data_IF_446463792793
#
_entry.id   IF_446463792793
#
_cell.length_a   1.000
_cell.length_b   1.000
_cell.length_c   1.000
_cell.angle_alpha   90.00
_cell.angle_beta   90.00
_cell.angle_gamma   90.00
#
_symmetry.space_group_name_H-M   'P 1'
#
loop_
_entity.id
_entity.type
_entity.pdbx_description
1 polymer ?
#
# COMPACT_ATOMS: atom_id res chain seq x y z
N UNK A 1 39.81 35.46 35.44
CA UNK A 1 38.48 35.42 34.49
C UNK A 1 38.31 34.73 33.64
N UNK A 2 37.48 33.53 34.07
CA UNK A 2 37.82 32.34 33.11
C UNK A 2 36.81 31.93 32.10
N UNK A 3 36.32 32.44 31.02
CA UNK A 3 35.58 32.31 30.11
C UNK A 3 35.18 31.11 29.58
N UNK A 4 34.22 31.07 30.27
CA UNK A 4 33.28 29.33 29.55
C UNK A 4 32.57 28.92 28.40
N UNK A 5 33.35 28.65 27.56
CA UNK A 5 32.81 28.76 25.81
C UNK A 5 31.35 28.11 26.20
N UNK A 6 30.11 28.20 26.22
CA UNK A 6 29.13 27.02 25.40
C UNK A 6 28.78 26.72 24.19
N UNK A 7 29.53 25.55 24.42
CA UNK A 7 29.06 24.80 22.48
C UNK A 7 27.97 24.65 22.82
N UNK A 8 27.08 25.16 21.83
CA UNK A 8 25.23 24.81 21.34
C UNK A 8 25.98 23.49 20.36
N UNK A 9 25.49 22.17 21.06
CA UNK A 9 25.27 21.51 19.98
C UNK A 9 24.11 21.59 19.03
N UNK A 10 23.98 22.22 18.11
CA UNK A 10 22.45 22.09 17.25
C UNK A 10 22.53 20.90 16.78
N UNK A 11 21.71 20.06 17.29
CA UNK A 11 21.24 18.37 16.92
C UNK A 11 20.22 18.85 15.44
N UNK A 12 21.18 19.02 14.20
CA UNK A 12 20.16 18.84 12.64
C UNK A 12 19.10 17.57 12.50
N UNK A 13 17.69 17.71 13.08
CA UNK A 13 17.02 16.92 12.70
C UNK A 13 17.28 16.77 10.88
N UNK A 14 17.93 16.04 10.39
CA UNK A 14 17.74 15.70 8.90
C UNK A 14 16.24 15.02 8.65
N UNK A 15 15.23 15.70 8.13
CA UNK A 15 13.97 15.45 7.78
C UNK A 15 13.84 14.84 6.37
N UNK A 16 14.17 12.87 6.70
CA UNK A 16 14.28 12.31 5.15
C UNK A 16 12.92 12.68 4.49
N UNK A 17 12.76 13.25 3.36
CA UNK A 17 12.01 13.44 2.73
C UNK A 17 11.65 11.85 1.97
N UNK A 18 11.14 11.19 2.15
CA UNK A 18 11.06 9.91 1.77
C UNK A 18 9.93 10.23 0.31
N UNK A 19 10.78 10.41 -0.94
CA UNK A 19 9.41 10.77 -2.27
C UNK A 19 8.85 9.59 -2.00
N UNK A 20 7.24 9.96 -1.44
CA UNK A 20 6.98 9.09 -1.65
C UNK A 20 5.83 8.95 -3.10
N UNK A 21 5.90 7.84 -3.94
CA UNK A 21 4.93 8.21 -5.67
C UNK A 21 3.75 8.88 -5.42
N UNK A 22 3.41 9.53 -6.05
CA UNK A 22 2.21 10.22 -6.11
C UNK A 22 0.75 9.31 -6.52
N UNK A 23 -0.04 9.43 -5.38
CA UNK A 23 -0.98 8.08 -5.51
C UNK A 23 -0.95 7.22 -4.45
N UNK A 24 0.26 6.65 -3.90
CA UNK A 24 0.41 5.36 -3.14
C UNK A 24 0.70 6.02 -1.57
N UNK A 25 0.22 4.78 -1.20
CA UNK A 25 -0.12 4.56 0.38
C UNK A 25 0.82 3.65 0.57
N UNK A 26 2.03 3.66 1.50
CA UNK A 26 3.19 3.11 1.72
C UNK A 26 3.08 2.37 3.03
N UNK A 27 3.10 1.51 3.88
CA UNK A 27 3.26 0.87 5.36
C UNK A 27 4.05 -0.08 5.61
N UNK A 28 4.46 0.15 6.52
CA UNK A 28 5.90 -0.94 6.61
C UNK A 28 5.69 -2.05 7.27
N UNK A 29 5.78 -3.30 6.82
CA UNK A 29 5.50 -4.45 7.56
C UNK A 29 6.95 -5.20 8.22
N UNK A 30 6.87 -5.63 9.49
CA UNK A 30 7.72 -6.07 10.19
C UNK A 30 7.88 -7.70 9.67
N UNK A 31 7.34 -8.03 9.09
CA UNK A 31 7.65 -9.53 8.30
C UNK A 31 8.16 -9.57 7.30
N UNK A 32 8.19 -10.65 6.69
CA UNK A 32 8.47 -11.45 5.11
C UNK A 32 7.58 -10.36 4.39
N UNK A 33 7.86 -10.27 3.13
CA UNK A 33 7.14 -10.11 1.56
C UNK A 33 6.19 -11.70 1.54
N UNK A 34 6.52 -12.41 1.63
CA UNK A 34 5.68 -14.31 1.71
C UNK A 34 4.89 -14.30 3.09
N UNK A 35 4.94 -13.78 4.27
CA UNK A 35 4.77 -13.87 5.32
C UNK A 35 3.42 -12.78 5.64
N UNK A 36 3.76 -11.26 5.19
CA UNK A 36 2.77 -10.43 5.42
C UNK A 36 1.78 -10.86 3.74
N UNK A 37 1.86 -11.25 3.13
CA UNK A 37 0.91 -11.41 1.93
C UNK A 37 0.09 -12.60 2.32
N UNK A 38 0.67 -13.75 2.93
CA UNK A 38 -0.22 -14.46 3.48
C UNK A 38 -1.19 -14.11 4.43
N UNK A 39 -0.47 -12.95 5.48
CA UNK A 39 -1.69 -12.39 6.37
C UNK A 39 -2.52 -11.49 6.03
N UNK A 40 -2.46 -10.47 4.82
CA UNK A 40 -3.00 -10.21 3.89
C UNK A 40 -4.48 -11.04 3.35
N UNK A 41 -4.34 -12.32 2.98
CA UNK A 41 -4.97 -13.38 2.31
C UNK A 41 -5.66 -13.83 3.39
N UNK A 42 -5.31 -14.02 4.70
CA UNK A 42 -5.87 -14.63 5.53
C UNK A 42 -7.11 -13.53 6.09
N UNK A 43 -6.74 -12.24 6.65
CA UNK A 43 -7.61 -11.34 6.43
C UNK A 43 -8.60 -11.17 5.08
N UNK A 44 -8.39 -11.04 4.08
CA UNK A 44 -9.35 -10.90 3.16
C UNK A 44 -10.57 -12.39 2.94
N UNK A 45 -9.84 -13.08 3.23
CA UNK A 45 -10.95 -14.45 3.81
C UNK A 45 -11.54 -14.42 4.37
N UNK A 46 -10.95 -14.08 5.88
CA UNK A 46 -12.44 -13.33 7.17
C UNK A 46 -12.88 -12.24 6.71
N UNK A 47 -12.83 -12.09 6.06
CA UNK A 47 -13.73 -10.22 5.85
C UNK A 47 -14.74 -11.31 4.23
N UNK A 48 -14.57 -11.98 4.03
CA UNK A 48 -15.31 -12.39 2.75
C UNK A 48 -15.25 -11.47 1.42
N UNK A 49 -13.59 -11.19 1.62
CA UNK A 49 -13.14 -10.07 0.01
C UNK A 49 -13.03 -11.17 -0.95
N UNK A 50 -13.40 -11.01 -2.06
CA UNK A 50 -12.92 -12.06 -2.72
C UNK A 50 -11.28 -11.23 -3.37
N UNK A 51 -10.72 -12.50 -3.38
CA UNK A 51 -9.29 -12.50 -3.88
C UNK A 51 -8.78 -13.00 -5.04
N UNK A 52 -8.89 -12.56 -6.43
CA UNK A 52 -8.41 -12.87 -7.74
C UNK A 52 -7.40 -13.50 -8.30
N UNK A 53 -6.37 -13.06 -7.75
CA UNK A 53 -5.20 -13.46 -7.85
C UNK A 53 -3.75 -12.69 -6.86
N UNK A 54 -3.20 -13.54 -6.53
CA UNK A 54 -1.64 -13.37 -6.22
C UNK A 54 -0.35 -13.40 -7.19
N UNK A 55 0.07 -12.60 -7.46
CA UNK A 55 1.28 -12.52 -8.55
C UNK A 55 2.47 -12.42 -7.53
N UNK A 56 3.67 -13.72 -8.08
CA UNK A 56 5.12 -13.41 -7.29
C UNK A 56 5.79 -12.99 -8.44
N UNK A 57 6.33 -11.51 -8.75
CA UNK A 57 6.89 -11.22 -9.75
C UNK A 57 8.70 -11.29 -9.29
N UNK A 58 8.84 -11.36 -8.52
CA UNK A 58 10.12 -11.73 -7.91
C UNK A 58 10.31 -13.58 -8.24
N UNK A 59 9.24 -14.16 -8.16
CA UNK A 59 9.93 -15.67 -8.76
C UNK A 59 9.43 -15.73 -10.04
N UNK A 60 8.59 -15.04 -11.15
CA UNK A 60 8.41 -15.38 -12.19
C UNK A 60 10.08 -14.35 -13.10
N UNK A 61 10.45 -13.25 -12.30
CA UNK A 61 11.42 -12.69 -12.81
C UNK A 61 12.38 -14.07 -12.61
N UNK A 62 12.48 -14.37 -11.61
CA UNK A 62 14.07 -15.25 -11.53
C UNK A 62 13.62 -16.95 -12.52
N UNK A 63 12.59 -17.11 -13.08
CA UNK A 63 12.36 -18.25 -14.30
C UNK A 63 12.54 -17.75 -15.39
N UNK A 64 13.57 -16.10 -16.04
CA UNK A 64 13.92 -15.34 -17.32
C UNK A 64 15.30 -14.94 -16.44
N UNK A 65 15.61 -15.53 -15.51
CA UNK A 65 17.23 -15.00 -14.77
C UNK A 65 17.17 -13.73 -14.69
N UNK A 66 16.52 -12.90 -14.46
CA UNK A 66 16.52 -11.60 -13.64
C UNK A 66 16.45 -11.68 -12.42
N UNK A 67 17.22 -11.25 -11.19
CA UNK A 67 17.23 -10.75 -9.70
C UNK A 67 16.28 -9.77 -9.48
N UNK A 68 14.79 -10.34 -8.73
CA UNK A 68 14.36 -9.09 -8.25
C UNK A 68 14.06 -9.51 -7.07
N UNK A 69 13.99 -8.21 -6.10
CA UNK A 69 14.02 -8.37 -4.63
C UNK A 69 12.77 -9.08 -4.62
N UNK A 70 11.98 -9.55 -3.26
CA UNK A 70 10.97 -10.33 -3.29
C UNK A 70 10.11 -9.00 -3.60
N UNK A 71 8.93 -9.50 -4.09
CA UNK A 71 8.34 -8.62 -4.61
C UNK A 71 6.21 -9.60 -5.00
N UNK A 72 5.52 -9.42 -4.47
CA UNK A 72 3.88 -9.71 -4.78
C UNK A 72 3.03 -8.99 -5.04
N UNK A 73 2.05 -9.08 -5.94
CA UNK A 73 0.85 -8.06 -5.73
C UNK A 73 0.15 -8.68 -5.04
N UNK A 74 -1.31 -8.71 -4.62
CA UNK A 74 -2.64 -9.24 -4.18
C UNK A 74 -3.69 -8.41 -4.85
N UNK A 75 -4.16 -9.29 -5.77
CA UNK A 75 -5.54 -8.54 -6.75
C UNK A 75 -7.01 -8.91 -5.59
N UNK A 76 -7.62 -8.13 -5.40
CA UNK A 76 -8.80 -8.13 -4.38
C UNK A 76 -10.05 -7.19 -4.71
N UNK A 77 -11.46 -7.71 -4.57
CA UNK A 77 -12.11 -6.64 -4.36
C UNK A 77 -13.44 -7.61 -3.75
N UNK A 78 -14.48 -6.23 -4.06
CA UNK A 78 -15.68 -6.78 -3.14
C UNK A 78 -16.79 -5.33 -4.18
N UNK A 79 -18.09 -6.57 -5.10
CA UNK A 79 -18.66 -5.90 -5.63
C UNK A 79 -19.48 -4.69 -4.91
N UNK A 80 -19.67 -5.08 -3.43
CA UNK A 80 -20.41 -3.89 -2.66
C UNK A 80 -19.69 -2.24 -2.81
N UNK A 81 -18.61 -2.46 -2.87
CA UNK A 81 -17.69 -1.02 -2.49
C UNK A 81 -17.29 -0.68 -3.76
N UNK A 82 -16.87 -1.66 -5.20
CA UNK A 82 -16.29 -1.50 -6.58
C UNK A 82 -17.79 -0.66 -7.15
N UNK A 83 -18.72 -1.30 -7.29
CA UNK A 83 -19.87 -1.35 -8.23
C UNK A 83 -20.41 0.08 -8.25
N UNK A 84 -20.66 0.61 -7.17
CA UNK A 84 -21.35 1.31 -6.90
C UNK A 84 -20.44 3.03 -7.39
N UNK A 85 -18.84 2.88 -7.10
CA UNK A 85 -17.52 3.42 -7.40
C UNK A 85 -17.94 3.37 -8.73
N UNK A 86 -18.05 2.65 -9.65
CA UNK A 86 -18.08 2.56 -11.01
C UNK A 86 -19.40 3.48 -11.83
N UNK A 87 -20.49 3.32 -10.79
CA UNK A 87 -21.22 3.58 -10.97
C UNK A 87 -21.66 5.10 -11.34
N UNK A 88 -20.79 6.08 -10.20
CA UNK A 88 -20.57 6.81 -9.79
C UNK A 88 -19.54 7.64 -11.35
N UNK A 89 -18.88 6.73 -11.46
CA UNK A 89 -17.58 7.36 -12.72
C UNK A 89 -17.19 5.81 -13.05
N UNK A 90 -17.36 5.53 -14.73
CA UNK A 90 -17.14 4.42 -15.11
C UNK A 90 -15.56 3.92 -15.35
N UNK A 91 -15.26 5.12 -15.50
CA UNK A 91 -13.82 5.00 -16.15
C UNK A 91 -12.45 4.74 -14.60
N UNK A 92 -13.06 4.83 -13.67
CA UNK A 92 -12.09 4.35 -12.63
C UNK A 92 -11.98 2.61 -12.90
N UNK A 93 -13.13 2.12 -13.46
CA UNK A 93 -12.76 0.66 -13.83
C UNK A 93 -11.14 -0.24 -14.15
N UNK A 94 -10.52 1.48 -14.52
CA UNK A 94 -9.10 0.90 -15.12
C UNK A 94 -8.43 0.31 -13.77
N UNK A 95 -8.64 1.42 -12.95
CA UNK A 95 -7.54 0.97 -11.41
C UNK A 95 -8.18 0.04 -10.61
N UNK A 96 -9.35 -0.83 -10.77
CA UNK A 96 -10.09 -1.60 -10.27
C UNK A 96 -9.82 -3.09 -10.27
N UNK A 97 -9.71 -4.66 -10.25
CA UNK A 97 -9.71 -4.48 -8.49
C UNK A 97 -8.74 -3.79 -7.88
N UNK A 98 -9.54 -3.67 -6.61
CA UNK A 98 -8.15 -2.63 -5.39
C UNK A 98 -6.91 -4.13 -5.87
N UNK A 99 -5.89 -3.14 -5.70
CA UNK A 99 -4.01 -4.23 -5.68
C UNK A 99 -3.16 -3.66 -4.05
N UNK A 100 -2.90 -4.51 -3.80
CA UNK A 100 -1.88 -4.64 -3.07
C UNK A 100 -0.73 -5.20 -3.22
N UNK A 101 0.65 -4.36 -3.43
CA UNK A 101 2.03 -4.62 -3.70
C UNK A 101 2.41 -4.89 -2.16
N UNK A 102 3.11 -5.70 -1.84
CA UNK A 102 3.98 -6.46 -0.83
C UNK A 102 5.52 -6.44 -1.51
N UNK A 103 6.16 -5.49 -1.17
CA UNK A 103 7.61 -6.01 -1.31
C UNK A 103 8.97 -5.36 -0.96
N UNK A 104 9.95 -5.68 -0.44
CA UNK A 104 10.91 -5.68 -0.04
C UNK A 104 12.20 -4.49 -1.17
N UNK A 105 12.60 -3.12 0.21
CA UNK A 105 12.99 -2.46 -0.58
C UNK A 105 14.77 -2.42 -0.45
N UNK A 106 15.51 -1.53 -0.94
CA UNK A 106 17.16 -1.68 -1.05
C UNK A 106 17.63 -2.14 0.62
N UNK A 107 17.18 -1.57 1.63
CA UNK A 107 17.62 -1.55 2.68
C UNK A 107 17.22 -2.84 3.50
N UNK A 108 16.61 -4.00 2.77
CA UNK A 108 15.77 -5.24 3.71
C UNK A 108 14.42 -4.87 4.06
N UNK A 109 13.40 -3.70 3.90
CA UNK A 109 12.90 -2.98 4.25
C UNK A 109 11.56 -3.62 3.93
N UNK A 110 10.66 -4.58 4.48
CA UNK A 110 9.25 -5.05 4.01
C UNK A 110 8.04 -3.58 3.65
N UNK A 111 7.75 -3.60 2.58
CA UNK A 111 6.31 -2.61 2.82
C UNK A 111 4.88 -3.01 1.87
N UNK A 112 3.99 -2.76 2.56
CA UNK A 112 2.67 -2.76 2.08
C UNK A 112 2.34 -1.62 1.14
N UNK A 113 2.31 -1.51 -0.32
CA UNK A 113 1.76 -0.47 -1.19
C UNK A 113 0.60 -0.81 -1.51
N UNK A 114 -0.29 0.80 -1.67
CA UNK A 114 -1.74 0.18 -2.66
C UNK A 114 -2.11 1.56 -3.03
N UNK A 115 -2.75 1.74 -3.99
CA UNK A 115 -3.43 3.07 -4.19
C UNK A 115 -4.54 4.10 -3.43
N UNK A 116 -3.71 5.33 -3.24
CA UNK A 116 -4.88 5.84 -2.65
C UNK A 116 -6.04 6.05 -3.15
N UNK A 117 -7.25 5.94 -2.16
CA UNK A 117 -8.40 6.21 -2.95
C UNK A 117 -8.95 7.66 -3.04
N UNK A 118 -8.02 8.60 -2.48
CA UNK A 118 -8.36 10.28 -2.54
C UNK A 118 -7.43 10.24 -4.22
N UNK A 119 -6.53 9.45 -4.42
CA UNK A 119 -5.97 10.04 -5.53
C UNK A 119 -7.00 9.32 -6.98
N UNK A 120 -7.47 8.43 -6.84
CA UNK A 120 -7.94 8.00 -7.62
C UNK A 120 -9.47 8.66 -7.47
N UNK A 121 -9.99 9.12 -6.76
CA UNK A 121 -10.96 10.24 -7.17
C UNK A 121 -10.86 11.46 -7.69
N UNK A 122 -9.75 12.09 -7.17
CA UNK A 122 -9.06 13.16 -8.40
C UNK A 122 -8.58 13.03 -9.61
N UNK A 123 -7.80 11.90 -9.75
CA UNK A 123 -7.49 10.97 -11.04
C UNK A 123 -8.72 10.97 -12.07
N UNK A 124 -9.97 10.73 -11.62
CA UNK A 124 -10.97 10.01 -12.39
C UNK A 124 -12.46 11.34 -12.17
N UNK A 125 -12.06 12.27 -11.10
CA UNK A 125 -12.62 13.29 -11.22
C UNK A 125 -14.24 12.92 -10.59
N UNK A 126 -14.19 11.95 -9.76
CA UNK A 126 -15.27 10.96 -8.93
C UNK A 126 -16.23 12.19 -7.80
N UNK A 127 -17.47 12.62 -8.45
CA UNK A 127 -18.34 12.93 -7.34
C UNK A 127 -19.10 12.85 -6.99
N UNK A 128 -20.11 12.84 -5.92
CA UNK A 128 -21.10 12.23 -5.48
C UNK A 128 -20.94 10.84 -4.87
N UNK A 129 -19.67 10.38 -4.67
CA UNK A 129 -19.47 9.17 -3.99
C UNK A 129 -18.06 8.91 -2.83
N UNK A 130 -18.51 10.46 -2.30
CA UNK A 130 -17.17 10.69 -0.93
C UNK A 130 -17.36 9.52 0.00
N UNK A 131 -18.63 9.05 0.41
CA UNK A 131 -18.66 7.94 1.36
C UNK A 131 -18.10 6.35 1.02
N UNK A 132 -18.06 6.53 -0.37
CA UNK A 132 -17.75 5.25 -0.80
C UNK A 132 -16.56 5.23 -1.13
N UNK A 133 -15.60 6.01 -1.49
CA UNK A 133 -14.07 6.63 -1.54
C UNK A 133 -13.52 6.75 0.04
N UNK A 134 -14.43 7.16 0.93
CA UNK A 134 -13.96 6.76 2.62
C UNK A 134 -13.93 5.53 3.28
N UNK A 135 -14.84 4.86 2.79
CA UNK A 135 -15.59 3.71 2.84
C UNK A 135 -14.11 2.36 2.35
N UNK A 136 -13.64 2.69 1.30
CA UNK A 136 -12.55 2.24 0.44
C UNK A 136 -11.03 2.52 1.13
N UNK A 137 -11.23 3.53 1.78
CA UNK A 137 -9.80 4.03 2.06
C UNK A 137 -9.65 3.48 3.47
N UNK A 138 -10.65 3.13 4.69
CA UNK A 138 -10.62 2.77 5.83
C UNK A 138 -10.97 1.72 5.91
N UNK A 139 -10.89 0.57 4.80
CA UNK A 139 -10.72 -0.71 4.56
C UNK A 139 -9.01 -1.09 4.19
N UNK A 140 -8.77 -0.51 3.36
CA UNK A 140 -7.46 -0.57 2.70
C UNK A 140 -6.12 -0.27 4.10
N UNK A 141 -6.73 0.94 4.41
CA UNK A 141 -5.86 0.94 5.85
C UNK A 141 -5.80 0.19 6.76
N UNK A 142 -7.31 -0.45 7.25
CA UNK A 142 -7.47 -1.44 8.09
C UNK A 142 -6.59 -2.99 7.79
N UNK A 143 -6.92 -3.51 6.47
CA UNK A 143 -6.13 -4.32 6.15
C UNK A 143 -4.87 -4.15 5.82
N UNK A 144 -4.32 -3.13 5.89
CA UNK A 144 -2.53 -2.99 5.46
C UNK A 144 -1.92 -3.23 7.14
N UNK A 145 -2.84 -2.21 8.12
CA UNK A 145 -2.53 -2.31 9.30
C UNK A 145 -2.73 -3.25 10.24
N UNK A 146 -3.34 -4.42 9.72
CA UNK A 146 -4.05 -5.36 10.43
C UNK A 146 -2.45 -6.67 10.41
N UNK A 147 -1.68 -6.74 8.68
CA UNK A 147 -1.45 -7.16 8.59
C UNK A 147 0.37 -6.88 8.45
N UNK A 148 0.55 -5.56 8.94
CA UNK A 148 1.98 -5.47 9.20
C UNK A 148 2.53 -5.23 10.47
N UNK A 149 1.58 -5.70 11.60
CA UNK A 149 2.02 -5.86 12.70
C UNK A 149 1.77 -7.23 13.61
N UNK A 150 2.16 -7.72 14.91
CA UNK A 150 1.10 -8.58 15.55
C UNK A 150 0.09 -8.29 16.46
#
# INVERSE_FOLDING_TARGET
MKKTILIALSILWAVVYLYAVDGLVNVPSIFSVEKTADRIESILNEKGITIFNRIKHSEAAGNIGIELRDTELIIFGNPKLGSPLMKCEQSVAIDLPQKVLIWEDENAKVWISYNDPRFLEKRHNITGCEEVILKIEKALAGIAKAASTE
#
